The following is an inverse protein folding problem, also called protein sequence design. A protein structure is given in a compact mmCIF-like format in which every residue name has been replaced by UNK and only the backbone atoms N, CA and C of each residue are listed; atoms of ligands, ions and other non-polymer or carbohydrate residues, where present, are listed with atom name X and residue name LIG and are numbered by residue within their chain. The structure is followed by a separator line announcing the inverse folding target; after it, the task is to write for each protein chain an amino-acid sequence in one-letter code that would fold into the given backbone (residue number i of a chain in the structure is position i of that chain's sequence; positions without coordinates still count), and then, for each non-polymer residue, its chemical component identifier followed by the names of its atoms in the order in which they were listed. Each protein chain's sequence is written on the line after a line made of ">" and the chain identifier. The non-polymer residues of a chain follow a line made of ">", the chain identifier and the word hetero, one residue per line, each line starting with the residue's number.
data_IF_237857373375
#
_entry.id   IF_237857373375
#
_cell.length_a   1.000
_cell.length_b   1.000
_cell.length_c   1.000
_cell.angle_alpha   90.00
_cell.angle_beta   90.00
_cell.angle_gamma   90.00
#
_symmetry.space_group_name_H-M   'P 1'
#
loop_
_entity.id
_entity.type
_entity.pdbx_description
1 polymer ?
#
# COMPACT_ATOMS: atom_id res chain seq x y z
N UNK A 1 44.74 -62.34 -16.30
CA UNK A 1 43.61 -60.74 -16.93
C UNK A 1 42.29 -60.83 -16.47
N UNK A 2 41.79 -59.90 -15.63
CA UNK A 2 40.53 -59.56 -15.62
C UNK A 2 39.67 -60.59 -15.67
N UNK A 3 38.64 -60.25 -15.20
CA UNK A 3 37.72 -59.35 -14.23
C UNK A 3 37.08 -59.97 -12.63
N UNK A 4 37.35 -59.72 -11.64
CA UNK A 4 35.98 -59.96 -10.30
C UNK A 4 36.29 -58.30 -9.50
N UNK A 5 34.48 -57.92 -9.79
CA UNK A 5 34.38 -56.94 -9.27
C UNK A 5 33.00 -56.28 -9.53
N UNK A 6 31.87 -56.59 -8.70
CA UNK A 6 30.55 -56.16 -8.57
C UNK A 6 30.91 -54.91 -8.36
N UNK A 7 29.81 -53.52 -8.71
CA UNK A 7 29.71 -51.99 -8.48
C UNK A 7 28.84 -52.02 -7.08
N UNK A 8 30.09 -51.39 -6.25
CA UNK A 8 29.46 -50.83 -4.79
C UNK A 8 28.46 -49.22 -5.27
N UNK A 9 27.30 -49.34 -4.72
CA UNK A 9 26.48 -48.13 -5.47
C UNK A 9 27.00 -46.81 -4.43
N UNK A 10 27.03 -46.00 -4.90
CA UNK A 10 27.18 -44.38 -4.61
C UNK A 10 27.27 -43.21 -5.62
N UNK A 11 26.30 -42.39 -5.27
CA UNK A 11 26.26 -41.17 -5.73
C UNK A 11 25.07 -40.50 -6.33
N UNK A 12 23.88 -40.41 -5.66
CA UNK A 12 22.48 -39.37 -5.70
C UNK A 12 23.26 -38.65 -7.45
N UNK A 13 21.82 -38.78 -7.91
CA UNK A 13 21.72 -37.36 -9.01
C UNK A 13 21.10 -36.44 -7.97
N UNK A 14 21.29 -35.43 -8.60
CA UNK A 14 21.16 -33.88 -7.77
C UNK A 14 21.46 -32.71 -8.51
N UNK A 15 20.40 -32.18 -9.13
CA UNK A 15 20.38 -30.86 -9.87
C UNK A 15 21.34 -29.51 -9.72
N UNK A 16 22.13 -29.74 -9.91
CA UNK A 16 22.57 -27.80 -10.00
C UNK A 16 21.91 -27.06 -10.21
N UNK A 17 20.46 -26.61 -9.93
CA UNK A 17 19.65 -25.63 -10.31
C UNK A 17 20.26 -24.48 -10.37
N UNK A 18 20.74 -23.79 -11.29
CA UNK A 18 21.59 -22.36 -11.10
C UNK A 18 20.12 -21.28 -10.77
N UNK A 19 20.19 -21.17 -9.64
CA UNK A 19 19.15 -20.36 -9.26
C UNK A 19 20.27 -19.23 -8.83
N UNK A 20 20.29 -18.29 -10.04
CA UNK A 20 21.04 -16.93 -9.62
C UNK A 20 20.25 -16.39 -8.51
N UNK A 21 20.74 -16.33 -7.46
CA UNK A 21 20.07 -15.38 -5.86
C UNK A 21 20.39 -14.27 -6.50
N UNK A 22 19.36 -13.32 -7.56
CA UNK A 22 18.53 -12.12 -7.51
C UNK A 22 18.57 -11.48 -6.48
N UNK A 23 19.04 -10.51 -5.49
CA UNK A 23 19.05 -9.77 -4.63
C UNK A 23 17.88 -9.27 -4.68
N UNK A 24 16.87 -9.93 -3.60
CA UNK A 24 15.50 -9.59 -2.87
C UNK A 24 15.45 -8.24 -2.78
N UNK A 25 14.80 -7.33 -3.49
CA UNK A 25 14.62 -5.99 -3.27
C UNK A 25 13.07 -6.05 -2.45
N UNK A 26 12.94 -6.76 -1.64
CA UNK A 26 11.67 -6.57 -0.97
C UNK A 26 10.41 -5.31 -1.26
N UNK A 27 10.46 -5.62 -2.52
CA UNK A 27 9.06 -4.88 -2.64
C UNK A 27 7.88 -4.54 -1.81
N UNK A 28 7.53 -3.37 -1.54
CA UNK A 28 6.22 -3.10 -0.71
C UNK A 28 5.96 -3.16 0.23
N UNK A 29 6.48 -2.90 1.25
CA UNK A 29 6.46 -3.04 2.91
C UNK A 29 6.68 -1.55 2.83
N UNK A 30 5.37 -1.34 4.46
CA UNK A 30 5.66 -0.03 5.34
C UNK A 30 6.78 -0.43 6.31
N UNK A 31 7.93 -0.09 6.69
CA UNK A 31 8.86 -0.26 7.33
C UNK A 31 9.52 0.42 7.76
N UNK A 32 10.56 0.45 8.65
CA UNK A 32 11.89 1.81 9.14
C UNK A 32 12.59 1.24 7.99
N UNK A 33 13.64 2.93 7.97
CA UNK A 33 14.23 2.62 6.86
C UNK A 33 15.68 1.85 7.31
N UNK A 34 16.16 0.86 6.36
CA UNK A 34 17.26 0.06 6.37
C UNK A 34 18.67 0.86 6.56
N UNK A 35 18.97 1.64 7.70
CA UNK A 35 20.35 2.08 8.15
C UNK A 35 21.72 1.22 7.69
N UNK A 36 21.42 -0.29 7.26
CA UNK A 36 22.64 -1.63 7.18
C UNK A 36 23.64 -0.91 6.33
N UNK A 37 24.74 -0.80 6.36
CA UNK A 37 25.91 -0.56 5.13
C UNK A 37 25.73 -1.84 4.12
N UNK A 38 25.06 -1.05 3.23
CA UNK A 38 24.70 -1.84 2.02
C UNK A 38 25.71 -2.47 1.26
N UNK A 39 27.00 -2.36 1.38
CA UNK A 39 28.36 -2.94 1.03
C UNK A 39 28.54 -4.31 1.28
N UNK A 40 28.07 -4.44 2.76
CA UNK A 40 28.08 -6.06 2.77
C UNK A 40 27.21 -6.92 2.56
N UNK A 41 27.42 -8.30 2.03
CA UNK A 41 26.17 -9.50 1.46
C UNK A 41 25.44 -9.34 2.31
N UNK A 42 24.28 -9.49 2.21
CA UNK A 42 23.15 -10.11 3.67
C UNK A 42 23.11 -10.75 4.91
N UNK A 43 23.97 -12.27 4.80
CA UNK A 43 24.27 -12.82 5.16
C UNK A 43 25.63 -12.63 6.32
N UNK A 44 26.56 -11.50 5.81
CA UNK A 44 27.74 -10.71 6.95
C UNK A 44 27.46 -9.49 7.44
N UNK A 45 25.67 -8.93 7.13
CA UNK A 45 25.33 -7.94 7.92
C UNK A 45 25.39 -8.14 9.74
N UNK A 46 26.39 -7.65 9.66
CA UNK A 46 26.16 -8.06 11.67
C UNK A 46 24.79 -7.65 11.98
N UNK A 47 24.14 -8.17 12.63
CA UNK A 47 23.03 -8.85 13.25
C UNK A 47 21.80 -8.64 12.44
N UNK A 48 21.04 -9.62 12.47
CA UNK A 48 20.55 -10.28 11.53
C UNK A 48 18.58 -9.63 11.61
N UNK A 49 18.87 -8.39 11.85
CA UNK A 49 17.22 -8.11 12.19
C UNK A 49 17.01 -7.09 10.86
N UNK A 50 16.32 -7.44 9.74
CA UNK A 50 15.26 -6.60 9.35
C UNK A 50 14.66 -5.98 9.80
N UNK A 51 14.05 -4.29 9.24
CA UNK A 51 13.56 -3.03 9.85
C UNK A 51 12.53 -3.87 9.95
N UNK A 52 11.75 -3.37 11.37
CA UNK A 52 9.93 -3.55 11.54
C UNK A 52 9.40 -2.88 10.45
N UNK A 53 8.10 -3.92 10.48
CA UNK A 53 6.57 -3.25 9.32
C UNK A 53 6.60 -2.02 10.66
N UNK A 54 6.19 -1.24 10.06
CA UNK A 54 4.89 -0.24 11.22
C UNK A 54 3.58 -0.95 11.20
N UNK A 55 2.86 -0.91 12.70
CA UNK A 55 1.91 -1.36 13.49
C UNK A 55 1.02 -0.97 12.70
N UNK A 56 0.40 -1.29 11.44
CA UNK A 56 -1.00 -0.14 11.09
C UNK A 56 -2.12 -0.92 12.20
N UNK A 57 -2.15 -1.54 12.60
CA UNK A 57 -3.59 -2.05 13.52
C UNK A 57 -2.93 -1.17 14.71
N UNK A 58 -1.99 -0.72 15.13
CA UNK A 58 -1.70 0.37 16.21
C UNK A 58 -2.59 1.98 16.27
N UNK A 59 -2.93 2.03 14.44
CA UNK A 59 -3.39 3.77 14.39
C UNK A 59 -4.80 3.58 15.11
N UNK A 60 -4.97 4.58 15.96
CA UNK A 60 -6.44 4.60 16.82
C UNK A 60 -7.55 6.00 16.13
N UNK A 61 -7.05 6.79 15.45
CA UNK A 61 -7.01 7.72 15.15
C UNK A 61 -8.08 7.44 13.91
N UNK A 62 -9.32 8.28 13.99
CA UNK A 62 -10.16 7.65 12.88
C UNK A 62 -9.73 8.34 11.30
N UNK A 63 -9.80 7.17 10.32
CA UNK A 63 -9.08 7.61 9.01
C UNK A 63 -10.47 7.91 7.78
N UNK A 64 -9.73 8.57 7.26
CA UNK A 64 -10.62 8.93 5.46
C UNK A 64 -9.26 9.25 4.81
N UNK A 65 -9.57 8.27 3.77
CA UNK A 65 -8.81 8.07 2.79
C UNK A 65 -9.48 8.61 1.48
N UNK A 66 -8.88 9.59 0.89
CA UNK A 66 -9.25 10.64 -0.10
C UNK A 66 -8.03 10.13 -0.89
N UNK A 67 -7.89 9.56 -2.34
CA UNK A 67 -7.52 8.88 -3.64
C UNK A 67 -8.03 9.33 -4.99
N UNK A 68 -7.09 9.44 -5.73
CA UNK A 68 -7.18 9.57 -7.42
C UNK A 68 -7.12 8.57 -8.26
N UNK A 69 -7.70 8.15 -9.35
CA UNK A 69 -7.65 7.07 -10.02
C UNK A 69 -6.49 7.53 -11.10
N UNK A 70 -5.83 8.38 -11.23
CA UNK A 70 -4.73 8.66 -12.25
C UNK A 70 -3.10 9.50 -11.04
N UNK A 71 -3.60 8.15 -9.83
CA UNK A 71 -1.95 9.28 -9.09
C UNK A 71 -1.20 7.86 -9.06
N UNK A 72 -0.39 7.98 -9.81
CA UNK A 72 0.83 7.54 -10.04
C UNK A 72 1.66 7.18 -8.74
N UNK A 73 1.33 7.57 -7.76
CA UNK A 73 2.40 7.59 -5.86
C UNK A 73 1.47 7.23 -4.98
N UNK A 74 0.11 7.33 -5.23
CA UNK A 74 -1.07 6.37 -4.24
C UNK A 74 -1.53 5.93 -5.42
N UNK A 75 -1.13 4.45 -5.89
CA UNK A 75 -1.74 4.01 -6.27
C UNK A 75 -3.41 3.34 -6.35
N UNK A 76 -4.54 2.86 -6.97
CA UNK A 76 -6.11 2.20 -6.05
C UNK A 76 -5.49 1.55 -5.39
N UNK A 77 -4.29 -0.03 -5.64
CA UNK A 77 -4.36 -0.92 -5.03
C UNK A 77 -3.76 -0.76 -3.58
N UNK A 78 -2.73 0.19 -4.13
CA UNK A 78 -1.92 0.48 -2.57
C UNK A 78 -3.08 0.85 -1.56
N UNK A 79 -3.68 1.82 -1.99
CA UNK A 79 -4.80 2.77 -0.96
C UNK A 79 -5.69 1.62 -0.32
N UNK A 80 -6.28 0.48 -1.52
CA UNK A 80 -7.13 -0.60 -1.07
C UNK A 80 -6.51 -1.24 -0.09
N UNK A 81 -5.29 -1.62 0.03
CA UNK A 81 -4.26 -2.63 0.93
C UNK A 81 -4.24 -1.86 2.27
N UNK A 82 -4.19 -0.50 2.15
CA UNK A 82 -4.00 0.38 3.01
C UNK A 82 -5.35 0.24 3.94
N UNK A 83 -6.53 0.66 3.29
CA UNK A 83 -7.48 0.95 3.67
C UNK A 83 -7.93 -0.79 4.27
N UNK A 84 -7.64 -1.97 4.05
CA UNK A 84 -7.88 -3.09 4.46
C UNK A 84 -7.12 -3.36 5.40
N UNK A 85 -6.01 -2.19 5.59
CA UNK A 85 -5.12 -3.14 7.27
C UNK A 85 -5.50 -1.87 8.22
N UNK A 86 -5.93 -1.12 8.13
CA UNK A 86 -6.36 0.17 9.27
C UNK A 86 -7.58 -0.46 9.93
N UNK A 87 -7.44 -0.26 11.39
CA UNK A 87 -8.78 -0.95 12.29
C UNK A 87 -9.85 0.06 11.90
N UNK A 88 -9.85 0.93 11.56
CA UNK A 88 -10.91 2.59 11.26
C UNK A 88 -10.93 3.24 11.04
N UNK A 89 -10.82 2.88 9.27
CA UNK A 89 -11.19 3.92 8.08
C UNK A 89 -12.76 4.08 8.58
N UNK A 90 -13.00 4.95 8.61
CA UNK A 90 -14.73 5.53 8.51
C UNK A 90 -15.31 6.22 7.21
N UNK A 91 -14.33 6.60 6.18
CA UNK A 91 -14.82 6.77 5.12
C UNK A 91 -13.81 6.55 3.29
N UNK A 92 -13.82 6.36 2.58
CA UNK A 92 -13.01 6.21 0.91
C UNK A 92 -13.63 7.41 0.24
N UNK A 93 -13.05 7.77 -0.50
CA UNK A 93 -13.63 8.74 -1.44
C UNK A 93 -12.32 8.99 -2.45
N UNK A 94 -12.97 8.10 -3.80
CA UNK A 94 -12.51 8.69 -4.75
C UNK A 94 -12.77 9.80 -5.53
N UNK A 95 -11.64 10.88 -5.95
CA UNK A 95 -11.99 11.65 -6.70
C UNK A 95 -12.88 11.89 -7.70
N UNK A 96 -14.14 12.53 -8.10
CA UNK A 96 -14.60 12.00 -9.42
C UNK A 96 -14.47 12.89 -10.80
N UNK A 97 -12.61 12.47 -11.13
CA UNK A 97 -12.26 13.30 -12.32
C UNK A 97 -11.06 12.48 -12.03
N UNK A 98 -11.42 11.77 -13.48
CA UNK A 98 -10.00 10.94 -14.08
C UNK A 98 -8.90 11.29 -14.33
N UNK A 99 -8.79 12.87 -14.47
CA UNK A 99 -7.75 13.42 -14.86
C UNK A 99 -6.98 14.11 -13.44
N UNK A 100 -7.59 13.75 -12.63
CA UNK A 100 -6.85 14.35 -10.96
C UNK A 100 -6.11 13.16 -10.53
N UNK A 101 -4.85 13.66 -10.33
CA UNK A 101 -3.69 13.04 -9.91
C UNK A 101 -2.99 13.52 -8.54
N UNK A 102 -1.74 12.97 -7.91
CA UNK A 102 -1.29 13.27 -6.89
C UNK A 102 -0.81 15.04 -6.65
N UNK A 103 -0.31 15.62 -7.82
CA UNK A 103 -0.19 17.06 -7.36
C UNK A 103 -1.69 18.11 -7.11
N UNK A 104 -2.55 17.28 -8.23
CA UNK A 104 -3.73 18.14 -7.87
C UNK A 104 -4.23 18.03 -6.55
N UNK A 105 -4.20 17.17 -5.35
CA UNK A 105 -4.49 17.31 -4.19
C UNK A 105 -3.84 18.69 -3.42
N UNK A 106 -3.03 19.11 -4.19
CA UNK A 106 -2.33 20.41 -3.40
C UNK A 106 -2.63 21.89 -4.65
N UNK A 107 -2.54 21.74 -5.71
CA UNK A 107 -1.82 22.53 -6.75
C UNK A 107 -3.70 22.63 -8.02
N UNK A 108 -4.28 21.70 -7.18
CA UNK A 108 -5.25 21.40 -8.93
C UNK A 108 -6.33 22.89 -8.56
N UNK A 109 -6.48 23.46 -9.90
CA UNK A 109 -7.25 24.61 -9.62
C UNK A 109 -9.05 24.23 -9.49
N UNK A 110 -9.44 22.73 -9.59
CA UNK A 110 -10.60 22.70 -9.23
C UNK A 110 -10.57 22.15 -7.62
N UNK A 111 -9.53 21.34 -7.25
CA UNK A 111 -9.52 21.11 -5.35
C UNK A 111 -10.34 21.36 -4.61
N UNK A 112 -10.81 22.51 -4.33
CA UNK A 112 -11.75 23.11 -3.97
C UNK A 112 -12.81 22.52 -4.37
N UNK A 113 -13.57 22.22 -4.88
CA UNK A 113 -14.43 21.82 -5.23
C UNK A 113 -14.70 20.26 -5.44
N UNK A 114 -13.45 19.46 -5.83
CA UNK A 114 -13.54 18.45 -5.87
C UNK A 114 -12.86 17.55 -4.52
N UNK A 115 -12.35 18.24 -3.97
CA UNK A 115 -11.92 17.48 -2.57
C UNK A 115 -11.85 18.25 -1.15
N UNK A 116 -11.66 19.94 -1.31
CA UNK A 116 -11.81 20.85 0.05
C UNK A 116 -13.18 20.27 0.66
N UNK A 117 -14.16 20.77 0.31
CA UNK A 117 -15.37 20.88 0.29
C UNK A 117 -15.77 19.53 0.80
N UNK A 118 -15.65 18.31 0.40
CA UNK A 118 -15.43 16.93 1.28
C UNK A 118 -15.16 16.79 2.66
N UNK A 119 -13.84 17.50 2.44
CA UNK A 119 -12.63 17.76 3.76
C UNK A 119 -13.98 18.67 4.83
N UNK A 120 -14.40 19.53 4.90
CA UNK A 120 -15.03 20.35 5.19
C UNK A 120 -16.25 19.53 5.61
N UNK A 121 -16.75 19.06 5.19
CA UNK A 121 -17.62 18.54 5.71
C UNK A 121 -17.84 17.32 6.46
N UNK A 122 -16.38 16.10 6.22
CA UNK A 122 -16.07 15.59 7.37
C UNK A 122 -15.66 16.70 8.41
N UNK A 123 -15.42 17.10 8.57
CA UNK A 123 -14.84 18.16 9.04
C UNK A 123 -15.40 18.80 10.60
N UNK A 124 -16.76 19.54 10.19
CA UNK A 124 -17.50 19.97 10.27
C UNK A 124 -19.02 19.51 9.76
N UNK A 125 -19.76 18.28 10.16
CA UNK A 125 -20.31 17.57 9.82
C UNK A 125 -22.10 18.58 9.72
N UNK A 126 -22.02 19.16 11.15
CA UNK A 126 -23.25 20.14 11.80
C UNK A 126 -23.01 22.01 11.13
N UNK A 127 -22.19 21.93 10.10
CA UNK A 127 -22.01 22.91 9.37
C UNK A 127 -23.34 23.32 8.42
N UNK A 128 -24.03 21.95 7.57
CA UNK A 128 -24.97 22.20 7.00
C UNK A 128 -26.14 22.85 7.50
N UNK A 129 -26.57 22.70 8.41
CA UNK A 129 -27.08 23.32 9.20
C UNK A 129 -27.64 25.30 9.79
N UNK A 130 -27.01 26.01 8.81
CA UNK A 130 -27.07 27.17 8.34
C UNK A 130 -26.59 28.01 7.15
N UNK A 131 -27.53 27.49 6.00
CA UNK A 131 -27.39 28.57 4.99
C UNK A 131 -26.92 27.84 3.69
N UNK A 132 -28.67 27.68 3.54
CA UNK A 132 -28.78 26.88 2.22
C UNK A 132 -30.15 26.38 2.04
N UNK A 133 -31.04 27.23 1.32
CA UNK A 133 -32.53 27.26 1.00
C UNK A 133 -32.64 25.50 0.18
N UNK A 134 -33.67 24.79 0.75
CA UNK A 134 -34.55 24.28 0.20
C UNK A 134 -34.41 23.66 -1.48
N UNK A 135 -33.69 22.98 -1.74
CA UNK A 135 -33.30 21.43 -3.10
C UNK A 135 -33.23 20.53 -2.51
N UNK A 136 -34.54 19.86 -2.67
CA UNK A 136 -34.95 18.18 -2.21
C UNK A 136 -34.65 17.52 -3.63
N UNK A 137 -33.34 16.66 -3.51
CA UNK A 137 -33.61 15.82 -4.05
C UNK A 137 -33.59 14.10 -3.74
N UNK A 138 -34.70 13.50 -4.25
CA UNK A 138 -35.98 12.89 -3.82
C UNK A 138 -34.87 11.26 -3.36
N UNK A 139 -35.52 10.97 -2.35
CA UNK A 139 -35.98 9.10 -2.26
C UNK A 139 -35.55 8.06 -2.81
N UNK A 140 -34.73 7.44 -3.30
CA UNK A 140 -34.92 6.20 -3.70
C UNK A 140 -35.29 5.37 -3.28
N UNK A 141 -36.61 4.66 -3.02
CA UNK A 141 -36.88 3.15 -2.70
C UNK A 141 -36.57 2.11 -3.11
N UNK A 142 -35.83 1.39 -3.00
CA UNK A 142 -35.51 -0.46 -3.11
C UNK A 142 -36.76 -0.92 -2.48
N UNK A 143 -37.22 -2.04 -3.31
CA UNK A 143 -38.67 -3.33 -2.86
C UNK A 143 -37.43 -4.18 -1.63
#
# INVERSE_FOLDING_TARGET
>A
MTSSGKPIAGGREGEANSQSASGSKVKGKFREFDNRPQLLPIGLRLGNVEPLDYPLHMITAPVVLLYASNDWMSDIRDVSRLASSLPNVIDTYLVPQSTFNHLDFMYGIHSNTLVYDRIFSILNPNSRLRGAGSHSWGTYLTK
#
